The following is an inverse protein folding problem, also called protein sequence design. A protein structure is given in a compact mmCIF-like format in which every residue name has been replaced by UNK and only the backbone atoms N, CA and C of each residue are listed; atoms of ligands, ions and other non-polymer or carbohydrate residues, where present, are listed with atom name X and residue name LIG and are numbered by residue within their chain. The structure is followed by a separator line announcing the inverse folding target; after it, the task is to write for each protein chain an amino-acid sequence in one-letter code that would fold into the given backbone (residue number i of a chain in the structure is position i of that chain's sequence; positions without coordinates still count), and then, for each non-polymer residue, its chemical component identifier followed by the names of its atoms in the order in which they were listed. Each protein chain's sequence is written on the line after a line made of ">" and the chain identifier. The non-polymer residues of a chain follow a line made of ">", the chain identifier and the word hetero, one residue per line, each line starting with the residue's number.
data_IF_079890250378
#
_entry.id   IF_079890250378
#
_cell.length_a   1.000
_cell.length_b   1.000
_cell.length_c   1.000
_cell.angle_alpha   90.00
_cell.angle_beta   90.00
_cell.angle_gamma   90.00
#
_symmetry.space_group_name_H-M   'P 1'
#
loop_
_entity.id
_entity.type
_entity.pdbx_description
1 polymer ?
#
# COMPACT_ATOMS: atom_id res chain seq x y z
N UNK A 1 -11.45 12.05 -22.38
CA UNK A 1 -9.73 12.07 -23.09
C UNK A 1 -9.02 12.38 -21.66
N UNK A 2 -9.62 12.80 -20.49
CA UNK A 2 -8.70 12.92 -19.43
C UNK A 2 -8.79 11.91 -18.51
N UNK A 3 -9.30 10.55 -18.68
CA UNK A 3 -9.19 9.14 -17.85
C UNK A 3 -8.28 8.46 -18.12
N UNK A 4 -7.27 8.70 -19.41
CA UNK A 4 -5.84 8.01 -19.65
C UNK A 4 -4.66 8.62 -19.17
N UNK A 5 -5.07 10.09 -18.71
CA UNK A 5 -3.98 10.74 -18.32
C UNK A 5 -3.87 10.51 -16.79
N UNK A 6 -4.69 10.23 -15.93
CA UNK A 6 -5.40 10.47 -15.06
C UNK A 6 -4.66 8.71 -14.34
N UNK A 7 -5.04 7.38 -14.93
CA UNK A 7 -4.74 6.48 -14.74
C UNK A 7 -2.84 6.17 -15.09
N UNK A 8 -2.26 6.90 -16.22
CA UNK A 8 -1.15 7.43 -16.24
C UNK A 8 -0.32 7.90 -14.95
N UNK A 9 -1.20 8.68 -14.29
CA UNK A 9 -0.77 9.81 -13.15
C UNK A 9 -0.42 8.51 -11.86
N UNK A 10 -1.57 7.45 -12.22
CA UNK A 10 -1.55 6.72 -10.76
C UNK A 10 -0.63 5.39 -10.96
N UNK A 11 -0.46 4.80 -12.19
CA UNK A 11 0.72 3.72 -12.70
C UNK A 11 2.16 4.62 -12.68
N UNK A 12 2.38 6.11 -12.84
CA UNK A 12 3.56 7.01 -12.88
C UNK A 12 3.95 6.86 -11.32
N UNK A 13 3.18 6.54 -10.12
CA UNK A 13 4.26 6.00 -8.71
C UNK A 13 4.68 4.67 -9.22
N UNK A 14 4.02 3.55 -9.53
CA UNK A 14 4.60 2.28 -10.23
C UNK A 14 5.76 1.98 -10.97
N UNK A 15 5.90 3.18 -12.22
CA UNK A 15 7.06 3.93 -13.21
C UNK A 15 8.12 3.86 -11.99
N UNK A 16 7.63 5.09 -11.28
CA UNK A 16 8.99 6.08 -10.31
C UNK A 16 9.64 5.15 -9.64
N UNK A 17 8.80 4.20 -8.70
CA UNK A 17 9.43 3.07 -8.03
C UNK A 17 10.09 2.18 -8.61
N UNK A 18 9.48 1.74 -9.92
CA UNK A 18 10.13 0.43 -10.85
C UNK A 18 11.84 1.51 -11.25
N UNK A 19 11.85 2.53 -11.63
CA UNK A 19 13.40 2.87 -12.15
C UNK A 19 14.00 3.68 -11.25
N UNK A 20 13.98 3.59 -9.78
CA UNK A 20 14.74 3.65 -8.46
C UNK A 20 16.04 2.46 -8.24
N UNK A 21 17.79 2.56 -9.15
CA UNK A 21 18.43 2.24 -8.10
C UNK A 21 19.10 2.69 -6.63
N UNK A 22 19.09 1.44 -6.47
CA UNK A 22 19.19 1.39 -4.65
C UNK A 22 21.20 1.48 -4.93
N UNK A 23 21.63 2.27 -4.11
CA UNK A 23 23.12 2.20 -3.98
C UNK A 23 23.74 0.65 -3.81
N UNK A 24 24.28 0.24 -4.11
CA UNK A 24 25.62 -1.14 -4.15
C UNK A 24 25.14 -1.45 -2.53
N UNK A 25 25.79 -0.83 -1.57
CA UNK A 25 25.83 -0.66 -0.32
C UNK A 25 24.55 -0.92 0.34
N UNK A 26 23.40 -0.39 0.01
CA UNK A 26 22.15 -0.69 0.34
C UNK A 26 21.43 -1.76 -0.11
N UNK A 27 21.95 -2.27 -0.77
CA UNK A 27 21.16 -3.75 -2.12
C UNK A 27 21.03 -4.60 -0.72
N UNK A 28 22.21 -4.95 -0.21
CA UNK A 28 22.44 -6.34 1.09
C UNK A 28 22.03 -6.07 1.96
N UNK A 29 21.80 -4.25 2.81
CA UNK A 29 20.59 -3.96 3.81
C UNK A 29 19.43 -4.50 3.45
N UNK A 30 18.80 -3.86 1.95
CA UNK A 30 17.76 -4.24 1.47
C UNK A 30 17.27 -5.43 1.69
N UNK A 31 18.36 -6.61 1.07
CA UNK A 31 18.12 -8.16 1.11
C UNK A 31 18.09 -8.84 3.04
N UNK A 32 18.41 -8.19 3.87
CA UNK A 32 18.56 -8.72 4.80
C UNK A 32 17.10 -8.14 5.34
N UNK A 33 16.25 -7.07 5.19
CA UNK A 33 14.96 -6.36 5.47
C UNK A 33 14.43 -7.46 4.83
N UNK A 34 14.09 -7.66 3.59
CA UNK A 34 13.45 -8.18 3.29
C UNK A 34 13.18 -9.84 3.41
N UNK A 35 13.91 -10.17 4.00
CA UNK A 35 14.28 -11.39 4.33
C UNK A 35 14.15 -11.38 5.94
N UNK A 36 13.86 -10.52 6.66
CA UNK A 36 13.85 -10.53 8.36
C UNK A 36 12.56 -11.17 8.93
N UNK A 37 12.91 -11.72 9.91
CA UNK A 37 12.09 -12.33 10.52
C UNK A 37 10.55 -11.52 10.97
N UNK A 38 10.56 -10.35 11.04
CA UNK A 38 9.40 -9.44 11.06
C UNK A 38 8.95 -9.61 10.01
N UNK A 39 9.27 -9.54 8.18
CA UNK A 39 8.59 -9.16 7.51
C UNK A 39 8.23 -10.40 6.89
N UNK A 40 8.69 -11.72 7.07
CA UNK A 40 8.58 -13.36 6.73
C UNK A 40 7.46 -13.97 7.65
N UNK A 41 7.53 -13.03 9.00
CA UNK A 41 6.31 -13.34 10.25
C UNK A 41 5.17 -12.87 10.22
N UNK A 42 5.16 -11.70 9.10
CA UNK A 42 4.17 -10.84 8.64
C UNK A 42 3.53 -11.02 7.29
N UNK A 43 4.13 -11.78 6.26
CA UNK A 43 3.67 -12.48 5.06
C UNK A 43 3.20 -14.30 5.55
N UNK A 44 3.62 -14.44 6.49
CA UNK A 44 3.53 -16.01 6.47
C UNK A 44 2.18 -16.38 7.75
N UNK A 45 1.95 -15.19 8.83
CA UNK A 45 0.81 -15.66 9.62
C UNK A 45 -0.26 -14.80 9.50
N UNK A 46 -1.31 -15.30 9.28
CA UNK A 46 -2.82 -14.77 8.75
C UNK A 46 -3.03 -13.61 9.34
N UNK A 47 -2.87 -14.25 11.30
CA UNK A 47 -3.70 -12.65 11.97
C UNK A 47 -2.26 -11.39 11.98
N UNK A 48 -1.11 -11.13 11.10
CA UNK A 48 -0.38 -10.51 10.85
C UNK A 48 -0.92 -9.48 9.96
N UNK A 49 -1.78 -8.83 9.60
CA UNK A 49 -2.36 -8.22 8.85
C UNK A 49 -1.16 -6.78 8.81
N UNK A 50 -0.82 -5.86 9.94
CA UNK A 50 -0.04 -5.05 9.01
C UNK A 50 1.58 -5.19 9.42
N UNK A 51 2.05 -4.53 8.64
CA UNK A 51 3.66 -4.29 9.09
C UNK A 51 4.10 -2.90 8.86
N UNK A 52 4.92 -2.52 10.05
CA UNK A 52 5.54 -1.11 9.79
C UNK A 52 7.17 -1.59 9.62
N UNK A 53 7.22 -0.77 8.94
CA UNK A 53 9.11 -0.79 8.41
C UNK A 53 9.85 0.74 8.78
N UNK A 54 10.31 0.56 9.99
CA UNK A 54 11.07 2.04 10.62
C UNK A 54 12.25 1.89 10.28
N UNK A 55 12.78 2.83 9.73
CA UNK A 55 14.39 3.44 9.74
C UNK A 55 14.12 4.87 10.31
N UNK A 56 14.86 5.26 11.49
CA UNK A 56 15.27 6.46 11.89
C UNK A 56 16.05 7.29 11.00
N UNK A 57 16.82 6.86 10.84
CA UNK A 57 17.97 7.34 10.08
C UNK A 57 18.08 7.62 8.37
N UNK A 58 16.68 7.36 8.23
CA UNK A 58 16.23 6.87 6.35
C UNK A 58 15.31 8.37 6.15
N UNK A 59 15.08 9.53 7.26
CA UNK A 59 14.68 10.92 6.88
C UNK A 59 15.04 11.60 6.46
N UNK A 60 14.76 12.01 5.01
CA UNK A 60 15.72 12.49 4.01
C UNK A 60 15.63 14.24 4.08
N UNK A 61 17.26 14.60 4.23
CA UNK A 61 16.94 16.14 4.01
C UNK A 61 16.66 17.12 2.62
N UNK A 62 16.03 17.77 3.00
CA UNK A 62 14.59 18.60 2.20
C UNK A 62 14.96 17.65 0.76
N UNK A 63 13.93 17.45 0.36
CA UNK A 63 13.48 17.68 -1.28
C UNK A 63 13.86 15.71 -2.33
N UNK A 64 14.69 15.07 -1.54
CA UNK A 64 15.12 14.10 -1.59
C UNK A 64 14.23 12.92 -1.53
N UNK A 65 13.87 11.61 -2.70
CA UNK A 65 13.16 10.28 -1.74
C UNK A 65 13.97 9.52 -0.68
N UNK A 66 13.08 8.93 0.02
CA UNK A 66 13.93 8.66 1.39
C UNK A 66 14.62 7.28 0.78
N UNK A 67 15.48 6.76 1.69
CA UNK A 67 15.65 5.02 1.31
C UNK A 67 14.72 4.22 1.99
N UNK A 68 13.58 4.44 1.94
CA UNK A 68 12.21 3.84 2.76
C UNK A 68 11.36 4.07 1.18
N UNK A 69 11.44 4.75 0.78
CA UNK A 69 10.73 4.82 -0.50
C UNK A 69 11.27 3.66 -1.70
N UNK A 70 12.34 3.97 -1.30
CA UNK A 70 13.77 3.06 -2.57
C UNK A 70 13.51 1.49 -2.04
N UNK A 71 13.41 1.05 -0.71
CA UNK A 71 12.82 0.26 -0.31
C UNK A 71 11.58 -0.71 -0.59
N UNK A 72 10.39 0.53 -0.18
CA UNK A 72 9.13 0.13 -0.66
C UNK A 72 9.10 0.32 -2.12
N UNK A 73 9.06 0.73 -3.11
CA UNK A 73 9.72 0.24 -4.48
C UNK A 73 10.12 -1.18 -4.46
N UNK A 74 11.00 -1.85 -4.39
CA UNK A 74 12.15 -2.54 -4.43
C UNK A 74 11.30 -4.03 -3.55
N UNK A 75 10.27 -3.90 -2.41
CA UNK A 75 9.17 -4.75 -2.06
C UNK A 75 8.30 -4.50 -3.35
N UNK A 76 8.29 -4.03 -3.43
CA UNK A 76 6.85 -3.66 -4.65
C UNK A 76 7.21 -4.86 -6.09
N UNK A 77 8.32 -4.91 -6.40
CA UNK A 77 9.00 -5.59 -8.01
C UNK A 77 9.19 -6.91 -7.14
N UNK A 78 9.88 -7.21 -5.74
CA UNK A 78 10.11 -8.74 -5.53
C UNK A 78 8.82 -9.28 -5.29
N UNK A 79 7.85 -8.80 -4.53
CA UNK A 79 6.36 -9.13 -4.64
C UNK A 79 5.40 -9.74 -5.83
N UNK A 80 5.87 -8.87 -6.81
CA UNK A 80 5.24 -9.03 -8.13
C UNK A 80 6.21 -10.38 -8.50
N UNK A 81 7.31 -10.08 -8.38
CA UNK A 81 8.42 -11.33 -8.87
C UNK A 81 7.92 -13.12 -8.65
N UNK A 82 7.65 -12.56 -7.68
CA UNK A 82 6.90 -14.14 -6.08
C UNK A 82 5.33 -14.55 -7.00
N UNK A 83 4.91 -13.56 -7.67
CA UNK A 83 3.50 -13.66 -7.69
C UNK A 83 2.39 -13.38 -7.27
N UNK A 84 2.77 -12.24 -6.33
CA UNK A 84 1.51 -11.58 -5.63
C UNK A 84 1.10 -10.58 -6.53
N UNK A 85 -0.08 -10.18 -5.91
CA UNK A 85 -0.24 -8.39 -6.77
C UNK A 85 -0.60 -7.65 -6.10
N UNK A 86 0.92 -6.57 -5.80
CA UNK A 86 1.29 -5.81 -5.09
C UNK A 86 0.41 -4.40 -5.45
N UNK A 87 -0.36 -3.49 -4.58
CA UNK A 87 -0.46 -2.15 -4.70
C UNK A 87 0.65 -1.39 -4.12
N UNK A 88 0.71 -0.18 -4.62
CA UNK A 88 1.48 0.40 -4.05
C UNK A 88 1.13 2.10 -3.98
N UNK A 89 1.13 2.82 -3.20
CA UNK A 89 1.06 4.26 -2.86
C UNK A 89 2.20 5.07 -2.27
N UNK A 90 2.67 5.99 -3.30
CA UNK A 90 4.38 6.36 -2.84
C UNK A 90 4.19 8.19 -2.47
N UNK A 91 3.60 7.89 -0.75
CA UNK A 91 4.21 9.36 -0.59
C UNK A 91 4.91 10.84 -0.62
N UNK A 92 5.21 11.25 -2.16
CA UNK A 92 5.88 12.73 -2.27
C UNK A 92 5.43 13.78 -1.42
N UNK A 93 6.72 14.39 -0.73
CA UNK A 93 5.94 16.05 -0.30
C UNK A 93 5.89 16.69 -1.70
N UNK A 94 4.40 17.71 -1.07
CA UNK A 94 3.93 17.96 0.06
C UNK A 94 3.10 16.45 0.36
N UNK A 95 2.39 16.69 1.60
CA UNK A 95 1.86 15.32 2.04
C UNK A 95 0.64 15.62 1.26
N UNK A 96 0.03 14.09 1.22
CA UNK A 96 -0.56 13.50 0.15
C UNK A 96 -2.30 13.39 1.28
N UNK A 97 -3.47 13.45 0.95
CA UNK A 97 -4.75 13.01 1.19
C UNK A 97 -5.04 11.77 1.10
N UNK A 98 -5.77 10.85 2.17
CA UNK A 98 -6.20 9.74 2.09
C UNK A 98 -7.16 9.42 1.24
N UNK A 99 -7.72 10.45 0.87
CA UNK A 99 -8.62 10.27 -0.20
C UNK A 99 -7.81 9.83 -1.73
N UNK A 100 -6.97 10.40 -2.31
CA UNK A 100 -6.31 10.20 -2.98
C UNK A 100 -5.11 8.83 -3.33
N UNK A 101 -5.22 8.51 -2.03
CA UNK A 101 -4.35 7.19 -1.89
C UNK A 101 -5.58 5.64 -1.70
N UNK A 102 -6.45 6.20 -1.41
CA UNK A 102 -7.87 5.17 -1.33
C UNK A 102 -8.09 5.15 -3.03
N UNK A 103 -7.96 6.21 -4.00
CA UNK A 103 -8.75 6.03 -5.13
C UNK A 103 -7.54 5.66 -6.21
N UNK A 104 -6.06 5.66 -5.97
CA UNK A 104 -4.76 5.29 -6.55
C UNK A 104 -5.13 3.89 -5.90
N UNK A 105 -5.57 3.42 -5.37
CA UNK A 105 -5.02 1.87 -4.66
C UNK A 105 -6.49 1.04 -4.79
N UNK A 106 -7.90 1.72 -5.21
CA UNK A 106 -8.78 1.38 -5.79
C UNK A 106 -8.68 1.02 -7.67
N UNK A 107 -7.94 2.00 -8.00
CA UNK A 107 -7.93 1.95 -9.30
C UNK A 107 -6.81 0.54 -10.02
N UNK A 108 -5.85 0.54 -8.72
CA UNK A 108 -4.47 -0.45 -8.70
C UNK A 108 -5.60 -1.66 -8.57
N UNK A 109 -6.53 -2.14 -7.85
CA UNK A 109 -7.15 -3.27 -7.28
C UNK A 109 -8.22 -3.17 -8.72
N UNK A 110 -8.72 -2.57 -9.09
CA UNK A 110 -9.79 -2.79 -10.28
C UNK A 110 -8.76 -3.48 -11.60
N UNK A 111 -7.38 -2.88 -11.90
CA UNK A 111 -6.18 -3.27 -12.83
C UNK A 111 -5.90 -5.10 -12.68
N UNK A 112 -5.94 -4.85 -11.23
CA UNK A 112 -5.83 -6.80 -10.58
C UNK A 112 -7.04 -7.44 -11.10
N UNK A 113 -8.23 -6.86 -10.64
CA UNK A 113 -9.38 -7.85 -11.64
C UNK A 113 -9.59 -7.81 -12.73
N UNK A 114 -8.98 -7.18 -13.47
CA UNK A 114 -9.00 -6.87 -15.13
C UNK A 114 -7.96 -8.12 -15.64
N UNK A 115 -6.76 -7.83 -15.31
CA UNK A 115 -6.02 -8.86 -15.45
C UNK A 115 -5.70 -10.78 -15.30
N UNK A 116 -7.07 -10.84 -14.32
CA UNK A 116 -7.36 -11.84 -13.54
C UNK A 116 -8.80 -12.36 -14.40
N UNK A 117 -8.78 -11.53 -15.63
CA UNK A 117 -9.94 -12.33 -16.84
C UNK A 117 -11.24 -12.20 -15.81
N UNK A 118 -11.69 -11.09 -15.11
CA UNK A 118 -12.92 -11.34 -14.23
C UNK A 118 -13.31 -9.87 -14.78
N UNK A 119 -15.02 -10.09 -14.94
CA UNK A 119 -15.99 -9.10 -15.18
C UNK A 119 -15.87 -8.31 -14.08
N UNK A 120 -15.35 -6.67 -14.08
CA UNK A 120 -15.47 -5.79 -12.89
C UNK A 120 -17.04 -5.72 -12.89
N UNK A 121 -17.54 -5.51 -11.55
CA UNK A 121 -18.85 -5.35 -11.50
C UNK A 121 -19.40 -4.24 -12.13
N UNK A 122 -19.08 -3.13 -12.64
CA UNK A 122 -19.34 -2.36 -13.58
C UNK A 122 -18.19 -2.13 -14.73
N UNK A 123 -18.89 -1.68 -15.67
CA UNK A 123 -18.31 -0.80 -16.93
C UNK A 123 -17.08 -0.11 -16.41
N UNK A 124 -15.81 -0.16 -16.70
CA UNK A 124 -14.57 0.20 -16.28
C UNK A 124 -14.24 1.58 -16.36
N UNK A 125 -14.80 2.28 -17.50
CA UNK A 125 -14.99 3.57 -17.73
C UNK A 125 -15.97 4.19 -16.39
N UNK A 126 -16.84 3.65 -16.14
CA UNK A 126 -17.79 4.46 -15.24
C UNK A 126 -17.37 4.26 -13.86
N UNK A 127 -17.02 3.19 -13.56
CA UNK A 127 -16.18 2.68 -12.76
C UNK A 127 -15.34 3.89 -11.98
N UNK A 128 -14.38 4.03 -12.99
CA UNK A 128 -13.31 4.71 -12.93
C UNK A 128 -13.69 6.39 -12.69
N UNK A 129 -14.48 6.71 -13.44
CA UNK A 129 -14.98 7.61 -12.96
C UNK A 129 -15.87 8.12 -11.78
N UNK A 130 -16.55 6.88 -11.54
CA UNK A 130 -17.34 7.04 -9.70
C UNK A 130 -16.27 6.96 -8.62
N UNK A 131 -15.21 6.31 -9.09
CA UNK A 131 -13.60 6.68 -8.40
C UNK A 131 -13.25 8.19 -7.86
N UNK A 132 -13.43 8.59 -8.86
CA UNK A 132 -13.14 10.09 -9.31
C UNK A 132 -13.56 10.98 -8.60
N UNK A 133 -14.84 10.85 -8.63
CA UNK A 133 -15.97 12.15 -8.73
C UNK A 133 -16.59 11.75 -6.97
N UNK A 134 -16.23 10.41 -6.36
CA UNK A 134 -16.26 9.62 -5.16
C UNK A 134 -15.63 10.13 -3.87
N UNK A 135 -16.32 10.92 -3.18
CA UNK A 135 -15.71 10.93 -1.59
C UNK A 135 -14.88 9.80 -0.83
N UNK A 136 -14.45 10.03 0.37
CA UNK A 136 -14.12 8.52 1.22
C UNK A 136 -14.44 7.67 0.80
N UNK A 137 -15.62 7.64 1.32
CA UNK A 137 -16.36 6.62 1.85
C UNK A 137 -16.80 5.62 0.65
N UNK A 138 -17.04 6.51 -0.55
CA UNK A 138 -17.49 6.14 -1.78
C UNK A 138 -16.23 5.28 -2.00
N UNK A 139 -15.44 5.47 -2.28
CA UNK A 139 -14.26 5.06 -2.49
C UNK A 139 -13.76 3.86 -2.02
N UNK A 140 -13.66 3.91 -0.28
CA UNK A 140 -14.15 2.47 0.25
C UNK A 140 -14.82 1.57 -0.24
N UNK A 141 -15.94 1.75 -0.09
CA UNK A 141 -17.28 0.51 -0.72
C UNK A 141 -16.92 0.06 -2.09
N UNK A 142 -16.20 0.83 -3.34
CA UNK A 142 -15.47 0.38 -4.57
C UNK A 142 -15.06 -0.37 -3.94
N UNK A 143 -13.67 -0.15 -2.89
CA UNK A 143 -12.45 -0.78 -2.77
C UNK A 143 -12.63 -2.24 -2.57
N UNK A 144 -14.26 -2.33 -1.51
CA UNK A 144 -14.61 -3.63 -0.86
C UNK A 144 -15.28 -4.35 -2.20
N UNK A 145 -16.05 -3.91 -2.72
CA UNK A 145 -16.69 -4.61 -4.06
C UNK A 145 -15.62 -5.10 -4.95
N UNK A 146 -14.63 -4.28 -5.50
CA UNK A 146 -13.51 -5.26 -6.24
C UNK A 146 -13.05 -6.32 -5.22
N UNK A 147 -12.33 -6.09 -3.98
CA UNK A 147 -11.78 -7.37 -2.93
C UNK A 147 -12.77 -8.34 -2.90
N UNK A 148 -14.02 -8.21 -2.96
CA UNK A 148 -14.48 -9.15 -2.86
C UNK A 148 -14.83 -10.16 -4.64
N UNK A 149 -14.53 -9.26 -5.50
CA UNK A 149 -14.98 -9.86 -6.64
C UNK A 149 -13.67 -10.84 -7.26
N UNK A 150 -12.50 -10.74 -6.64
CA UNK A 150 -11.19 -11.25 -6.70
C UNK A 150 -11.28 -12.97 -6.49
N UNK A 151 -10.44 -13.77 -6.61
CA UNK A 151 -10.57 -15.42 -6.75
C UNK A 151 -9.97 -15.34 -4.97
N UNK A 152 -10.59 -16.39 -3.96
CA UNK A 152 -10.46 -16.49 -2.20
C UNK A 152 -8.83 -16.84 -2.75
N UNK A 153 -8.32 -17.44 -3.64
CA UNK A 153 -6.51 -17.72 -3.58
C UNK A 153 -5.74 -16.25 -4.33
N UNK A 154 -6.24 -15.27 -4.61
CA UNK A 154 -5.53 -14.35 -4.94
C UNK A 154 -4.77 -13.81 -3.62
N UNK A 155 -3.54 -13.20 -3.72
CA UNK A 155 -2.97 -12.47 -2.87
C UNK A 155 -2.55 -11.44 -3.00
N UNK A 156 -2.65 -10.43 -2.56
CA UNK A 156 -2.76 -8.93 -2.63
C UNK A 156 -1.90 -8.59 -1.03
N UNK A 157 -0.94 -7.77 -2.05
CA UNK A 157 0.19 -7.09 -0.66
C UNK A 157 -0.57 -5.30 -1.02
N UNK A 158 -0.80 -4.29 -0.28
CA UNK A 158 -0.81 -2.71 -0.08
C UNK A 158 0.70 -2.38 0.53
N UNK A 159 1.71 -1.71 -0.16
CA UNK A 159 2.49 -0.88 0.25
C UNK A 159 1.80 0.76 0.14
N UNK A 160 2.32 1.40 1.51
CA UNK A 160 1.78 2.35 1.92
C UNK A 160 3.35 3.19 2.27
N UNK A 161 4.31 4.11 1.64
CA UNK A 161 5.55 4.74 1.30
C UNK A 161 5.10 5.74 2.23
N UNK A 162 6.13 6.18 3.23
CA UNK A 162 6.05 7.60 4.56
C UNK A 162 4.68 8.10 4.60
N UNK A 163 4.27 7.39 5.39
CA UNK A 163 3.08 7.93 6.35
C UNK A 163 3.91 8.52 7.40
N UNK A 164 4.20 10.01 6.53
CA UNK A 164 4.87 11.05 7.32
C UNK A 164 3.93 12.17 7.70
N UNK A 165 3.26 12.35 8.69
CA UNK A 165 2.34 13.56 8.92
C UNK A 165 2.27 14.51 10.20
N UNK A 166 3.18 15.14 9.95
CA UNK A 166 2.58 15.97 11.14
C UNK A 166 1.31 17.01 11.07
N UNK A 167 0.28 16.13 10.37
CA UNK A 167 -1.01 17.18 10.81
C UNK A 167 -1.94 16.32 11.45
N UNK A 168 -2.51 17.24 12.22
CA UNK A 168 -3.27 17.55 13.39
C UNK A 168 -4.67 17.31 13.25
N UNK A 169 -4.93 17.33 12.06
CA UNK A 169 -6.37 18.18 11.27
C UNK A 169 -7.52 16.78 10.80
N UNK A 170 -8.32 17.08 9.68
CA UNK A 170 -9.56 16.33 9.52
C UNK A 170 -8.43 15.14 8.84
N UNK A 171 -7.50 15.21 8.03
CA UNK A 171 -6.81 14.51 7.15
C UNK A 171 -6.21 13.30 7.88
N UNK A 172 -5.68 13.38 9.01
CA UNK A 172 -5.19 12.60 10.39
C UNK A 172 -6.48 11.66 10.59
N UNK A 173 -7.51 12.03 10.63
CA UNK A 173 -8.98 11.62 10.84
C UNK A 173 -9.11 10.71 9.80
N UNK A 174 -9.06 10.76 8.87
CA UNK A 174 -8.98 10.34 7.60
C UNK A 174 -8.24 9.09 7.07
N UNK A 175 -6.61 9.73 7.37
CA UNK A 175 -5.55 8.58 7.48
C UNK A 175 -6.43 7.43 8.38
N UNK A 176 -6.74 7.68 9.82
CA UNK A 176 -7.00 6.57 10.56
C UNK A 176 -8.36 5.91 9.92
N UNK A 177 -8.72 6.41 9.62
CA UNK A 177 -10.48 5.61 9.21
C UNK A 177 -9.78 5.00 7.73
N UNK A 178 -8.85 5.22 7.00
CA UNK A 178 -8.50 4.35 5.44
C UNK A 178 -7.84 2.98 6.52
N UNK A 179 -6.41 3.23 7.26
CA UNK A 179 -6.25 2.23 7.98
C UNK A 179 -7.15 1.33 8.32
N UNK A 180 -7.56 1.85 9.34
CA UNK A 180 -8.65 1.13 10.15
C UNK A 180 -9.20 -0.15 9.18
N UNK A 181 -10.03 0.41 8.00
CA UNK A 181 -10.78 0.21 6.93
C UNK A 181 -9.95 -0.78 6.16
N UNK A 182 -8.82 -0.71 5.64
CA UNK A 182 -7.83 -1.62 5.31
C UNK A 182 -7.28 -2.76 6.31
N UNK A 183 -6.88 -3.04 7.35
CA UNK A 183 -7.04 -3.36 8.52
C UNK A 183 -8.37 -4.57 8.38
N UNK A 184 -9.87 -4.11 8.67
CA UNK A 184 -10.70 -4.87 8.41
C UNK A 184 -10.89 -5.70 7.36
N UNK A 185 -10.93 -4.96 6.09
CA UNK A 185 -10.43 -5.92 4.63
C UNK A 185 -9.78 -7.23 4.67
N UNK A 186 -8.48 -6.90 5.05
CA UNK A 186 -7.14 -7.84 5.41
C UNK A 186 -8.08 -9.08 6.30
N UNK A 187 -8.50 -8.48 7.15
CA UNK A 187 -9.11 -9.54 8.62
C UNK A 187 -10.53 -10.51 8.10
N UNK A 188 -11.31 -9.77 7.14
CA UNK A 188 -12.52 -10.38 6.33
C UNK A 188 -11.95 -11.46 4.93
N UNK A 189 -10.98 -11.15 4.42
CA UNK A 189 -10.30 -11.86 3.48
C UNK A 189 -9.14 -12.93 4.08
N UNK A 190 -9.35 -12.93 5.21
CA UNK A 190 -8.38 -13.80 6.20
C UNK A 190 -8.94 -14.85 6.52
N UNK A 191 -10.01 -14.52 7.13
CA UNK A 191 -10.94 -14.80 7.94
C UNK A 191 -12.11 -16.01 6.69
N UNK A 192 -11.80 -15.58 5.23
CA UNK A 192 -12.58 -16.76 4.43
C UNK A 192 -11.38 -17.75 3.44
N UNK A 193 -10.82 -17.38 3.82
CA UNK A 193 -9.42 -17.90 3.20
C UNK A 193 -9.26 -19.82 2.73
N UNK A 194 -8.77 -20.10 1.60
CA UNK A 194 -8.33 -21.08 0.99
C UNK A 194 -6.92 -20.98 0.14
N UNK A 195 -6.11 -19.97 0.79
CA UNK A 195 -4.83 -19.75 0.46
C UNK A 195 -4.31 -18.23 -0.26
N UNK A 196 -5.44 -17.34 -0.50
CA UNK A 196 -4.92 -16.21 -1.07
C UNK A 196 -4.84 -15.32 0.68
N UNK A 197 -4.68 -13.97 0.31
CA UNK A 197 -4.50 -13.20 1.36
C UNK A 197 -4.72 -11.67 1.00
N UNK A 198 -4.96 -10.23 2.13
CA UNK A 198 -3.94 -8.97 1.74
C UNK A 198 -3.41 -9.24 3.17
N UNK A 199 -2.61 -8.40 3.21
CA UNK A 199 -1.64 -7.63 3.67
C UNK A 199 -1.26 -5.83 3.10
N UNK A 200 -0.89 -5.63 4.46
CA UNK A 200 -0.73 -4.40 4.62
C UNK A 200 0.68 -3.91 5.11
N UNK A 201 2.07 -2.90 4.46
CA UNK A 201 3.11 -2.66 4.87
C UNK A 201 3.19 -1.02 4.76
N UNK A 202 3.30 -0.26 5.51
CA UNK A 202 3.24 1.32 6.04
C UNK A 202 5.09 1.29 6.38
N UNK A 203 5.64 2.15 5.68
CA UNK A 203 6.57 2.90 5.70
C UNK A 203 7.20 4.03 6.96
N UNK A 204 7.75 4.01 7.82
CA UNK A 204 7.72 5.42 8.39
C UNK A 204 6.49 6.61 8.89
N UNK A 205 5.53 5.35 9.49
CA UNK A 205 4.67 5.99 9.94
C UNK A 205 5.43 6.47 11.31
N UNK A 206 5.06 7.87 11.87
CA UNK A 206 5.29 8.54 13.07
C UNK A 206 4.95 7.43 14.57
N UNK A 207 5.36 7.98 15.00
CA UNK A 207 4.66 7.33 16.45
C UNK A 207 3.53 7.50 17.26
N UNK A 208 2.98 8.87 16.25
CA UNK A 208 1.85 9.47 16.72
C UNK A 208 0.56 8.99 15.85
N UNK A 209 0.86 8.67 14.50
CA UNK A 209 0.32 8.12 13.75
C UNK A 209 -0.17 6.44 14.01
N UNK A 210 1.02 6.19 13.93
CA UNK A 210 1.23 4.82 14.49
C UNK A 210 0.07 4.59 15.79
N UNK A 211 -0.14 5.53 16.54
CA UNK A 211 -0.87 5.25 17.87
C UNK A 211 -2.42 5.97 17.58
N UNK A 212 -2.45 6.28 16.73
CA UNK A 212 -3.57 7.35 16.59
C UNK A 212 -4.67 5.87 15.42
N UNK A 213 -4.18 5.06 14.70
CA UNK A 213 -4.32 4.06 14.16
C UNK A 213 -5.55 2.80 15.31
N UNK A 214 -4.80 2.74 16.21
CA UNK A 214 -5.33 1.91 17.30
C UNK A 214 -5.10 0.43 16.85
N UNK A 215 -4.31 0.32 16.04
CA UNK A 215 -4.00 -1.33 15.26
C UNK A 215 -3.16 -2.14 15.56
N UNK A 216 -2.84 -3.07 16.06
CA UNK A 216 -1.91 -4.12 16.50
C UNK A 216 -0.78 -4.26 14.77
N UNK A 217 0.11 -4.43 15.11
CA UNK A 217 1.01 -4.06 14.01
C UNK A 217 2.41 -5.57 14.12
N UNK A 218 3.28 -4.98 12.68
CA UNK A 218 4.86 -5.98 13.20
C UNK A 218 5.49 -5.09 13.03
N UNK A 219 6.24 -4.73 13.97
CA UNK A 219 7.61 -3.49 13.88
C UNK A 219 8.76 -4.11 13.53
N UNK A 220 9.00 -3.40 12.30
CA UNK A 220 10.68 -4.00 11.48
C UNK A 220 11.26 -2.44 11.61
N UNK A 221 12.46 -2.14 12.23
CA UNK A 221 13.38 -1.38 12.91
C UNK A 221 14.57 -1.54 11.77
N UNK A 222 14.84 -1.06 11.29
CA UNK A 222 15.96 -1.70 10.27
C UNK A 222 17.25 -1.13 10.58
N UNK A 223 17.49 0.12 11.10
CA UNK A 223 18.63 0.38 11.67
C UNK A 223 19.23 -0.48 13.01
N UNK A 224 19.01 -1.56 13.02
CA UNK A 224 18.62 -2.97 14.06
C UNK A 224 18.92 -4.16 13.32
N UNK A 225 19.37 -3.88 12.14
CA UNK A 225 19.45 -5.34 11.29
C UNK A 225 20.67 -4.83 10.58
#
# INVERSE_FOLDING_TARGET
>A
MESNNILEAFNRDMETAARFNIPQGEMDRFHRVACCGGVTRWLAYRTAHICVLHDPQSMPPCGSLSLMSKYCSKLWKLYKDIGLSPLAYFCGPPGRDPLDMMRSLTVQLLQVVTRSDLSPPDEPSRFIQSIMDGGLVTVMAMFTRLSQTLPRSKKVTILIDSAYRSDHGQSALDMRTVMQFLDEIVRRRSATNRGGFFKVLATNPSAWEQRQWGLEFIQVNISYI
#
